data_IF_521199652666
#
_entry.id   IF_521199652666
#
_cell.length_a   1.000
_cell.length_b   1.000
_cell.length_c   1.000
_cell.angle_alpha   90.00
_cell.angle_beta   90.00
_cell.angle_gamma   90.00
#
_symmetry.space_group_name_H-M   'P 1'
#
loop_
_entity.id
_entity.type
_entity.pdbx_description
1 polymer ?
#
# COMPACT_ATOMS: atom_id res chain seq x y z
N UNK A 1 11.37 -11.90 -3.06
CA UNK A 1 10.29 -10.91 -2.61
C UNK A 1 10.21 -10.94 -1.11
N UNK A 2 10.67 -10.38 -0.44
CA UNK A 2 10.32 -10.30 0.71
C UNK A 2 9.39 -8.92 1.57
N UNK A 3 8.21 -8.86 2.00
CA UNK A 3 6.92 -8.14 2.62
C UNK A 3 7.43 -7.89 4.16
N UNK A 4 7.50 -7.10 4.94
CA UNK A 4 7.56 -7.10 6.30
C UNK A 4 6.34 -5.85 6.91
N UNK A 5 4.95 -6.25 7.58
CA UNK A 5 3.89 -5.74 8.15
C UNK A 5 4.27 -5.44 9.35
N UNK A 6 4.16 -4.44 9.70
CA UNK A 6 4.54 -3.98 11.45
C UNK A 6 3.41 -3.12 11.84
N UNK A 7 2.40 -3.75 13.02
CA UNK A 7 1.16 -3.21 13.29
C UNK A 7 1.67 -1.55 13.95
N UNK A 8 1.66 -0.02 13.65
CA UNK A 8 2.03 0.76 14.09
C UNK A 8 1.25 1.29 15.40
N UNK A 9 -0.01 1.67 15.70
CA UNK A 9 -0.79 2.01 16.93
C UNK A 9 -1.68 0.76 17.01
N UNK A 10 -2.32 1.12 18.34
CA UNK A 10 -3.19 0.34 18.38
C UNK A 10 -4.49 -0.30 17.74
N UNK A 11 -4.55 0.45 16.73
CA UNK A 11 -5.82 0.64 15.80
C UNK A 11 -5.45 -0.20 14.67
N UNK A 12 -5.98 0.21 13.12
CA UNK A 12 -5.04 -0.61 11.86
C UNK A 12 -4.71 0.07 11.02
N UNK A 13 -3.62 0.69 11.85
CA UNK A 13 -2.98 1.74 11.00
C UNK A 13 -1.47 0.34 10.66
N UNK A 14 -0.99 -0.14 9.77
CA UNK A 14 0.07 -1.23 9.36
C UNK A 14 0.99 -0.42 7.99
N UNK A 15 2.44 -0.46 8.39
CA UNK A 15 3.57 -0.30 8.26
C UNK A 15 4.00 -1.49 7.09
N UNK A 16 3.74 -1.60 5.83
CA UNK A 16 4.43 -2.81 4.92
C UNK A 16 6.00 -1.81 4.55
N UNK A 17 6.53 -3.13 4.75
CA UNK A 17 8.30 -2.82 4.15
C UNK A 17 8.69 -4.24 2.96
N UNK A 18 9.23 -3.33 2.25
CA UNK A 18 9.99 -4.50 1.12
C UNK A 18 11.50 -4.54 1.12
N UNK A 19 12.15 -5.70 0.71
CA UNK A 19 13.41 -5.68 0.95
C UNK A 19 14.19 -4.70 0.41
N UNK A 20 13.71 -3.62 -0.38
CA UNK A 20 14.80 -2.64 -0.33
C UNK A 20 14.60 -1.20 0.29
N UNK A 21 13.57 -1.16 1.20
CA UNK A 21 12.97 -0.19 2.39
C UNK A 21 12.15 0.50 2.14
N UNK A 22 11.58 0.06 0.81
CA UNK A 22 10.33 1.40 0.66
C UNK A 22 9.34 0.43 1.43
N UNK A 23 9.17 1.97 1.84
CA UNK A 23 7.69 1.82 2.83
C UNK A 23 6.34 2.51 2.88
N UNK A 24 5.22 1.64 2.90
CA UNK A 24 3.49 1.60 2.48
C UNK A 24 2.83 1.85 3.56
N UNK A 25 2.12 3.00 3.66
CA UNK A 25 1.20 2.74 4.84
C UNK A 25 -0.17 2.52 4.72
N UNK A 26 -0.74 1.69 5.40
CA UNK A 26 -2.43 1.01 5.02
C UNK A 26 -3.07 1.03 6.76
N UNK A 27 -3.88 1.58 6.49
CA UNK A 27 -4.90 1.99 7.19
C UNK A 27 -6.58 1.70 6.74
N UNK A 28 -7.29 2.02 7.60
CA UNK A 28 -8.84 1.54 7.64
C UNK A 28 -9.56 3.01 7.58
N UNK A 29 -10.38 3.60 6.83
CA UNK A 29 -11.24 5.14 6.88
C UNK A 29 -11.76 4.90 8.45
N UNK A 30 -11.94 6.60 8.60
CA UNK A 30 -12.42 6.51 9.82
C UNK A 30 -14.04 6.07 10.19
N UNK A 31 -14.99 6.12 9.75
CA UNK A 31 -16.08 5.12 9.29
C UNK A 31 -15.84 3.50 9.71
N UNK A 32 -14.91 3.20 9.51
CA UNK A 32 -14.82 1.70 10.00
C UNK A 32 -13.63 1.52 11.17
N UNK A 33 -13.54 2.69 12.12
CA UNK A 33 -12.95 2.82 12.92
C UNK A 33 -11.11 2.83 12.99
N UNK A 34 -10.67 3.18 11.80
CA UNK A 34 -9.04 3.81 11.09
C UNK A 34 -9.26 4.95 11.29
N UNK A 35 -7.75 5.34 11.45
CA UNK A 35 -7.69 6.69 11.40
C UNK A 35 -7.17 7.17 10.17
N UNK A 36 -7.35 6.72 9.26
CA UNK A 36 -7.19 7.01 7.55
C UNK A 36 -5.45 7.66 7.35
N UNK A 37 -4.48 7.24 7.94
CA UNK A 37 -2.90 7.48 7.70
C UNK A 37 -2.25 6.87 6.55
N UNK A 38 -3.23 6.14 5.57
CA UNK A 38 -3.17 5.52 5.03
C UNK A 38 -4.07 4.65 3.80
N UNK A 39 -3.96 4.27 2.12
CA UNK A 39 -4.92 3.61 1.75
C UNK A 39 -5.59 2.22 2.53
N UNK A 40 -6.48 1.80 2.28
CA UNK A 40 -6.98 0.60 2.95
C UNK A 40 -6.25 -0.46 1.99
N UNK A 41 -6.28 -1.57 2.59
CA UNK A 41 -5.35 -2.75 1.33
C UNK A 41 -6.10 -2.77 0.23
N UNK A 42 -7.60 -2.52 0.21
CA UNK A 42 -8.32 -2.92 -1.37
C UNK A 42 -7.83 -1.60 -2.21
N UNK A 43 -7.58 -1.13 -1.88
CA UNK A 43 -7.14 1.05 -2.50
C UNK A 43 -5.98 0.11 -3.00
N UNK A 44 -4.87 -0.34 -2.29
CA UNK A 44 -3.65 -0.64 -2.13
C UNK A 44 -3.50 -1.37 -3.63
N UNK A 45 -4.55 -2.52 -3.55
CA UNK A 45 -4.44 -3.48 -4.37
C UNK A 45 -4.87 -2.82 -6.23
N UNK A 46 -5.58 -1.79 -6.30
CA UNK A 46 -5.78 -1.07 -7.09
C UNK A 46 -4.92 -0.29 -7.41
N UNK A 47 -4.21 0.07 -6.68
CA UNK A 47 -3.05 0.86 -6.71
C UNK A 47 -2.00 0.57 -7.71
N UNK A 48 -1.74 -0.73 -7.10
CA UNK A 48 -0.38 -2.14 -7.75
C UNK A 48 -1.40 -2.52 -9.10
N UNK A 49 -2.69 -2.57 -9.34
CA UNK A 49 -3.07 -2.75 -10.88
C UNK A 49 -2.53 -1.85 -11.89
N UNK A 50 -2.99 -0.39 -11.43
CA UNK A 50 -2.78 0.48 -12.05
C UNK A 50 -1.59 0.98 -12.23
N UNK A 51 -0.27 1.26 -11.10
CA UNK A 51 0.81 1.07 -11.49
C UNK A 51 1.32 0.16 -12.14
N UNK A 52 1.38 -1.09 -12.23
CA UNK A 52 1.58 -2.19 -13.30
C UNK A 52 1.32 -2.14 -14.63
N UNK A 53 0.01 -1.49 -14.82
CA UNK A 53 -0.28 -0.95 -16.14
C UNK A 53 0.26 -0.13 -16.51
N UNK A 54 0.50 1.46 -16.22
CA UNK A 54 1.40 2.32 -16.72
C UNK A 54 2.80 1.83 -16.66
N UNK A 55 3.25 0.99 -15.92
CA UNK A 55 4.59 0.53 -16.29
C UNK A 55 4.89 -0.13 -17.79
N UNK A 56 4.13 -1.14 -18.03
CA UNK A 56 4.01 -1.66 -18.64
C UNK A 56 3.81 -1.17 -20.43
N UNK A 57 2.73 0.16 -20.58
CA UNK A 57 2.59 0.96 -21.32
C UNK A 57 3.91 1.82 -21.38
N UNK A 58 4.06 2.11 -20.44
CA UNK A 58 5.49 3.26 -20.73
C UNK A 58 6.67 2.16 -21.33
N UNK A 59 7.06 0.86 -20.88
CA UNK A 59 7.88 0.25 -21.47
C UNK A 59 7.58 -0.41 -23.03
N UNK A 60 6.42 -0.49 -23.37
CA UNK A 60 6.17 -0.56 -24.87
C UNK A 60 6.08 0.43 -25.48
N UNK A 61 6.13 1.83 -25.21
CA UNK A 61 6.29 3.02 -25.80
C UNK A 61 7.56 3.40 -25.77
N UNK A 62 8.77 2.92 -25.03
CA UNK A 62 10.25 3.61 -25.07
C UNK A 62 10.49 2.55 -26.27
#
# INVERSE_FOLDING_TARGET
MKITLNRVNDNFHFELKNERGHIVNVDSRPEFGGNDMGASPMELVLMGVAGCSAIDVISILK
#
